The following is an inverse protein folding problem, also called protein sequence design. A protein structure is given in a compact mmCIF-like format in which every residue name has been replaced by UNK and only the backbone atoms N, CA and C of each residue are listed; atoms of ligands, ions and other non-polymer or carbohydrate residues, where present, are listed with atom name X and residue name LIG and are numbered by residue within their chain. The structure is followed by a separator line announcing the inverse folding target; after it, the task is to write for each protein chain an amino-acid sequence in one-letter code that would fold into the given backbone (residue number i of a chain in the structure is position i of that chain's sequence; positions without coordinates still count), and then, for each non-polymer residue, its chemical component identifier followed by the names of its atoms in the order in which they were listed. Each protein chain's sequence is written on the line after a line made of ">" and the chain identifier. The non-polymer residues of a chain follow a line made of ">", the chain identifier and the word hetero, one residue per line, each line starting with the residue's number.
data_IF_338631298323
#
_entry.id   IF_338631298323
#
_cell.length_a   1.000
_cell.length_b   1.000
_cell.length_c   1.000
_cell.angle_alpha   90.00
_cell.angle_beta   90.00
_cell.angle_gamma   90.00
#
_symmetry.space_group_name_H-M   'P 1'
#
loop_
_entity.id
_entity.type
_entity.pdbx_description
1 polymer ?
#
# COMPACT_ATOMS: atom_id res chain seq x y z
N UNK A 1 -3.11 25.68 16.46
CA UNK A 1 -2.35 24.34 15.22
C UNK A 1 -2.98 24.77 14.08
N UNK A 2 -1.79 24.80 13.09
CA UNK A 2 -1.85 25.46 11.95
C UNK A 2 -3.30 24.23 11.41
N UNK A 3 -4.16 24.76 10.57
CA UNK A 3 -5.13 23.54 9.92
C UNK A 3 -4.81 23.62 8.85
N UNK A 4 -3.89 23.45 8.08
CA UNK A 4 -3.25 23.34 6.38
C UNK A 4 -2.06 21.94 6.61
N UNK A 5 -2.85 21.24 5.73
CA UNK A 5 -2.29 20.03 5.27
C UNK A 5 -0.30 20.53 4.99
N UNK A 6 0.40 19.52 5.79
CA UNK A 6 1.91 19.42 5.55
C UNK A 6 2.51 19.49 4.12
N UNK A 7 3.66 20.18 4.27
CA UNK A 7 4.40 20.47 2.54
C UNK A 7 4.81 19.01 1.80
N UNK A 8 4.85 17.80 3.06
CA UNK A 8 5.40 16.87 2.72
C UNK A 8 4.39 15.55 3.55
N UNK A 9 4.48 14.05 3.37
CA UNK A 9 3.70 13.43 4.04
C UNK A 9 5.02 12.68 5.02
N UNK A 10 6.18 13.18 4.91
CA UNK A 10 7.27 12.48 6.13
C UNK A 10 6.64 12.67 7.65
N UNK A 11 6.95 11.84 8.36
CA UNK A 11 6.82 11.35 9.47
C UNK A 11 7.98 11.14 10.27
N UNK A 12 9.61 11.89 9.48
CA UNK A 12 11.05 11.71 9.36
C UNK A 12 11.22 10.42 9.75
N UNK A 13 10.46 9.27 9.35
CA UNK A 13 10.87 7.99 9.56
C UNK A 13 11.64 7.46 8.51
N UNK A 14 12.35 6.71 7.52
CA UNK A 14 12.81 6.42 6.41
C UNK A 14 13.40 5.31 6.82
N UNK A 15 12.28 4.17 6.22
CA UNK A 15 13.17 2.19 6.02
C UNK A 15 13.28 2.52 4.72
N UNK A 16 13.43 3.11 3.54
CA UNK A 16 14.23 2.77 2.12
C UNK A 16 15.29 3.01 1.91
N UNK A 17 16.00 3.75 2.76
CA UNK A 17 17.33 4.10 3.39
C UNK A 17 18.24 2.76 3.70
N UNK A 18 17.23 2.11 4.10
CA UNK A 18 17.64 -0.16 4.77
C UNK A 18 17.04 -0.58 3.90
N UNK A 19 16.50 0.06 2.89
CA UNK A 19 16.16 -1.70 1.83
C UNK A 19 14.60 -1.65 1.07
N UNK A 20 13.80 -0.98 2.29
CA UNK A 20 12.65 -1.15 1.46
C UNK A 20 12.32 -0.44 0.64
N UNK A 21 11.20 -1.03 -0.78
CA UNK A 21 11.08 -0.07 -1.67
C UNK A 21 9.81 0.77 -1.38
N UNK A 22 9.40 0.96 -0.60
CA UNK A 22 8.42 1.39 0.35
C UNK A 22 8.42 1.85 1.40
N UNK A 23 8.09 2.95 2.06
CA UNK A 23 8.47 3.51 3.40
C UNK A 23 7.52 3.03 4.41
N UNK A 24 7.98 2.08 5.51
CA UNK A 24 7.34 2.26 6.54
C UNK A 24 6.65 3.21 7.36
N UNK A 25 7.13 4.03 7.03
CA UNK A 25 6.99 5.90 7.72
C UNK A 25 5.61 6.47 6.93
N UNK A 26 5.71 6.92 5.99
CA UNK A 26 4.72 7.49 4.94
C UNK A 26 4.20 6.69 3.94
N UNK A 27 4.21 5.40 3.43
CA UNK A 27 4.23 4.52 2.30
C UNK A 27 4.35 5.29 1.33
N UNK A 28 4.89 6.14 0.89
CA UNK A 28 5.75 6.77 -0.13
C UNK A 28 6.72 5.76 -0.70
N UNK A 29 7.14 5.57 -1.85
CA UNK A 29 8.29 4.95 -2.83
C UNK A 29 9.32 5.50 -2.58
N UNK A 30 10.35 4.52 -3.01
CA UNK A 30 12.02 5.63 -3.15
C UNK A 30 11.78 6.48 -4.16
N UNK A 31 11.25 6.36 -5.41
CA UNK A 31 10.88 7.34 -6.73
C UNK A 31 11.02 8.62 -5.96
N UNK A 32 9.81 8.60 -4.99
CA UNK A 32 8.43 9.51 -4.51
C UNK A 32 9.54 10.73 -3.47
N UNK A 33 9.93 9.72 -2.90
CA UNK A 33 11.15 10.24 -1.82
C UNK A 33 12.26 11.03 -2.02
N UNK A 34 12.77 10.47 -3.23
CA UNK A 34 14.19 10.86 -3.93
C UNK A 34 14.04 12.36 -4.94
N UNK A 35 12.58 12.77 -5.70
CA UNK A 35 12.16 13.71 -6.14
C UNK A 35 11.13 14.53 -5.50
N UNK A 36 11.01 14.08 -4.26
CA UNK A 36 9.90 15.17 -3.68
C UNK A 36 10.42 16.82 -4.34
N UNK A 37 11.35 17.12 -4.11
CA UNK A 37 11.39 18.16 -3.97
C UNK A 37 11.39 19.05 -5.19
N UNK A 38 11.51 18.01 -6.68
CA UNK A 38 11.68 18.58 -7.91
C UNK A 38 10.08 18.57 -8.47
N UNK A 39 8.86 17.79 -7.60
CA UNK A 39 7.68 17.55 -8.14
C UNK A 39 6.64 18.51 -8.19
N UNK A 40 6.15 18.88 -9.38
CA UNK A 40 5.20 19.90 -9.53
C UNK A 40 4.00 19.93 -8.16
N UNK A 41 3.09 20.36 -8.32
CA UNK A 41 1.70 20.37 -7.20
C UNK A 41 1.02 18.98 -8.19
N UNK A 42 0.70 19.19 -9.16
CA UNK A 42 -0.20 18.12 -9.57
C UNK A 42 0.03 16.71 -9.22
N UNK A 43 1.96 16.77 -9.71
CA UNK A 43 2.18 15.11 -9.00
C UNK A 43 2.46 14.86 -7.47
N UNK A 44 2.07 15.73 -6.94
CA UNK A 44 2.39 16.02 -5.66
C UNK A 44 1.30 15.65 -5.21
N UNK A 45 0.14 15.96 -5.46
CA UNK A 45 -1.22 15.69 -5.62
C UNK A 45 -1.03 14.38 -5.85
N UNK A 46 -1.19 14.02 -6.58
CA UNK A 46 -1.03 12.27 -7.41
C UNK A 46 -0.65 11.92 -6.32
N UNK A 47 0.76 11.84 -5.87
CA UNK A 47 1.17 11.00 -4.17
C UNK A 47 0.54 11.28 -3.35
N UNK A 48 0.47 12.05 -2.91
CA UNK A 48 -1.05 12.60 -1.83
C UNK A 48 -2.57 11.26 -1.71
N UNK A 49 -2.94 11.28 -3.01
CA UNK A 49 -4.11 10.60 -3.20
C UNK A 49 -4.18 9.06 -2.87
N UNK A 50 -2.57 8.51 -3.70
CA UNK A 50 -2.58 7.45 -3.32
C UNK A 50 -2.28 6.72 -2.14
N UNK A 51 -1.75 7.47 -0.69
CA UNK A 51 -0.87 7.48 0.45
C UNK A 51 -2.13 6.88 1.04
N UNK A 52 -3.35 7.35 1.15
CA UNK A 52 -4.04 6.28 2.53
C UNK A 52 -4.38 5.22 1.99
N UNK A 53 -4.78 4.62 0.44
CA UNK A 53 -4.47 3.34 0.27
C UNK A 53 -3.69 2.51 0.33
N UNK A 54 -2.13 3.16 0.27
CA UNK A 54 -0.58 2.07 0.36
C UNK A 54 -0.38 2.51 2.06
N UNK A 55 -0.88 2.58 2.80
CA UNK A 55 -1.02 2.66 3.74
C UNK A 55 -1.86 1.76 4.70
N UNK A 56 -3.16 1.55 4.08
CA UNK A 56 -3.71 0.36 4.42
C UNK A 56 -2.79 -1.01 3.84
N UNK A 57 -2.32 -1.05 2.92
CA UNK A 57 -1.79 -2.00 1.73
C UNK A 57 -0.34 -2.63 2.77
N UNK A 58 0.27 -1.35 3.12
CA UNK A 58 1.54 -1.59 4.41
C UNK A 58 0.81 -2.18 5.50
N UNK A 59 0.06 -1.66 6.08
CA UNK A 59 0.07 -2.72 7.49
C UNK A 59 -0.83 -4.00 7.08
N UNK A 60 -1.53 -4.00 6.15
CA UNK A 60 -1.74 -5.75 5.97
C UNK A 60 -0.44 -6.70 5.34
N UNK A 61 0.64 -5.47 4.53
CA UNK A 61 1.89 -6.64 4.48
C UNK A 61 2.62 -6.79 5.77
N UNK A 62 2.46 -6.12 6.71
CA UNK A 62 2.86 -6.23 7.83
C UNK A 62 2.35 -7.02 8.55
N UNK A 63 0.81 -7.40 8.81
CA UNK A 63 0.34 -8.36 8.92
C UNK A 63 0.24 -9.32 8.14
N UNK A 64 1.13 -9.75 7.20
CA UNK A 64 0.93 -10.97 6.79
C UNK A 64 2.92 -11.41 7.52
N UNK A 65 3.60 -10.65 8.05
CA UNK A 65 4.85 -10.61 7.97
C UNK A 65 5.50 -10.13 6.81
N UNK A 66 5.04 -9.51 5.99
CA UNK A 66 6.25 -9.24 4.70
C UNK A 66 6.23 -8.10 4.11
N UNK A 67 6.91 -7.72 3.46
CA UNK A 67 7.67 -5.93 2.73
C UNK A 67 6.55 -5.80 2.08
N UNK A 68 6.23 -4.67 1.42
CA UNK A 68 4.92 -4.22 0.99
C UNK A 68 6.02 -4.02 -0.36
N UNK A 69 5.61 -5.03 -1.54
CA UNK A 69 5.78 -4.64 -2.61
C UNK A 69 5.02 -4.18 -3.71
N UNK A 70 5.07 -2.98 -4.03
CA UNK A 70 3.94 -2.48 -5.33
C UNK A 70 3.86 -2.56 -6.58
N UNK A 71 2.90 -3.07 -7.35
CA UNK A 71 2.73 -3.91 -8.28
C UNK A 71 1.76 -2.94 -9.41
N UNK A 72 1.63 -2.39 -10.65
CA UNK A 72 0.74 -1.78 -11.42
C UNK A 72 0.30 -3.19 -12.34
N UNK A 73 -1.10 -3.54 -12.08
CA UNK A 73 -2.10 -5.10 -12.78
C UNK A 73 -3.46 -3.63 -13.28
N UNK A 74 -3.25 -4.05 -14.31
CA UNK A 74 -4.48 -2.99 -15.33
C UNK A 74 -4.82 -1.37 -15.18
N UNK A 75 -3.77 -1.33 -14.71
CA UNK A 75 -3.73 0.57 -14.18
C UNK A 75 -4.27 1.00 -13.08
N UNK A 76 -3.87 -0.22 -12.36
CA UNK A 76 -4.54 -0.09 -10.70
C UNK A 76 -3.55 -0.50 -9.88
N UNK A 77 -3.12 0.19 -8.72
CA UNK A 77 -1.86 -0.28 -7.66
C UNK A 77 -2.22 -1.46 -6.88
N UNK A 78 -1.64 -2.28 -6.97
CA UNK A 78 -1.50 -3.61 -5.73
C UNK A 78 -0.30 -3.67 -5.24
N UNK A 79 -0.91 -4.38 -3.78
CA UNK A 79 0.31 -4.84 -3.29
C UNK A 79 0.79 -6.61 -3.52
N UNK A 80 1.81 -6.73 -3.24
CA UNK A 80 2.24 -8.17 -4.14
C UNK A 80 3.27 -8.81 -2.59
N UNK A 81 2.50 -10.08 -2.30
CA UNK A 81 2.91 -10.99 -1.37
C UNK A 81 4.28 -11.92 -2.13
N UNK A 82 5.22 -12.80 -0.88
CA UNK A 82 6.41 -13.36 -1.35
C UNK A 82 5.87 -14.52 -2.18
N UNK A 83 4.82 -15.07 -2.12
CA UNK A 83 4.27 -16.14 -3.06
C UNK A 83 3.82 -15.54 -4.32
N UNK A 84 3.75 -14.68 -4.70
CA UNK A 84 3.59 -13.82 -6.03
C UNK A 84 1.87 -13.58 -6.87
N UNK A 85 1.49 -13.88 -5.02
CA UNK A 85 0.27 -13.33 -5.20
C UNK A 85 -0.22 -11.84 -5.26
N UNK A 86 -0.88 -10.50 -5.40
CA UNK A 86 -1.39 -9.78 -5.41
C UNK A 86 -2.66 -9.33 -4.63
N UNK A 87 -2.75 -8.57 -3.52
CA UNK A 87 -3.86 -7.73 -2.96
C UNK A 87 -4.25 -6.12 -2.97
N UNK A 88 -5.51 -6.10 -2.36
CA UNK A 88 -5.95 -4.56 -2.58
C UNK A 88 -6.82 -4.12 -2.32
N UNK A 89 -7.63 -3.16 -1.50
CA UNK A 89 -8.73 -3.45 -0.83
C UNK A 89 -9.26 -2.14 -1.64
N UNK A 90 -10.52 -2.69 -1.75
CA UNK A 90 -11.81 -1.91 -2.51
C UNK A 90 -11.91 -0.58 -2.31
N UNK A 91 -12.14 0.57 -2.94
CA UNK A 91 -12.32 2.10 -2.68
C UNK A 91 -13.96 2.11 -1.63
N UNK A 92 -13.38 2.46 -0.65
CA UNK A 92 -14.91 2.39 0.60
C UNK A 92 -14.50 1.61 1.64
N UNK A 93 -13.57 0.27 1.30
CA UNK A 93 -13.20 -0.45 1.97
C UNK A 93 -14.38 -1.41 2.66
N UNK A 94 -15.12 -1.85 1.25
CA UNK A 94 -16.22 -2.72 1.37
C UNK A 94 -15.62 -4.43 0.90
N UNK A 95 -14.30 -4.41 0.46
CA UNK A 95 -13.82 -5.79 0.31
C UNK A 95 -12.32 -5.73 -0.02
N UNK A 96 -11.77 -7.03 0.21
CA UNK A 96 -10.34 -7.23 0.09
C UNK A 96 -10.16 -7.91 -1.03
N UNK A 97 -9.45 -7.86 -2.29
CA UNK A 97 -9.32 -8.27 -3.56
C UNK A 97 -7.84 -8.63 -3.30
N UNK A 98 -7.72 -9.77 -3.81
CA UNK A 98 -6.34 -10.78 -4.16
C UNK A 98 -6.46 -11.54 -5.69
N UNK A 99 -5.62 -11.73 -5.83
CA UNK A 99 -5.07 -12.09 -7.60
C UNK A 99 -4.26 -13.23 -7.01
N UNK A 100 -4.31 -14.57 -7.28
CA UNK A 100 -3.33 -15.53 -7.55
C UNK A 100 -2.06 -15.11 -8.25
N UNK A 101 -1.38 -15.90 -8.55
CA UNK A 101 0.17 -16.09 -9.24
C UNK A 101 -0.43 -16.56 -10.38
N UNK A 102 -1.28 -17.43 -10.77
CA UNK A 102 -2.47 -17.69 -11.93
C UNK A 102 -3.28 -16.61 -12.80
N UNK A 103 -3.36 -15.25 -12.05
CA UNK A 103 -4.22 -14.62 -12.59
C UNK A 103 -5.46 -14.85 -12.19
N UNK A 104 -6.20 -15.55 -10.94
CA UNK A 104 -7.55 -15.98 -10.60
C UNK A 104 -7.84 -14.95 -9.30
N UNK A 105 -8.89 -14.26 -9.73
CA UNK A 105 -8.90 -13.35 -8.59
C UNK A 105 -10.23 -13.76 -7.59
N UNK A 106 -9.78 -13.65 -6.09
CA UNK A 106 -10.94 -13.68 -5.00
C UNK A 106 -11.13 -12.42 -4.05
N UNK A 107 -12.96 -12.59 -3.63
CA UNK A 107 -12.44 -11.61 -2.79
C UNK A 107 -13.47 -11.85 -1.58
N UNK A 108 -12.43 -11.17 -0.73
CA UNK A 108 -13.63 -11.40 1.12
C UNK A 108 -13.96 -9.95 1.22
N UNK A 109 -15.33 -10.18 1.21
CA UNK A 109 -16.63 -9.12 1.57
C UNK A 109 -16.20 -8.85 3.43
N UNK A 110 -16.02 -7.49 3.53
CA UNK A 110 -15.05 -7.04 4.96
C UNK A 110 -15.87 -6.22 5.88
N UNK A 111 -17.12 -6.57 6.27
CA UNK A 111 -17.78 -6.20 7.55
C UNK A 111 -17.19 -6.12 8.32
N UNK A 112 -16.46 -5.45 8.88
CA UNK A 112 -15.62 -5.66 10.55
C UNK A 112 -14.22 -6.02 9.80
N UNK A 113 -13.57 -5.82 8.69
CA UNK A 113 -12.27 -6.59 8.42
C UNK A 113 -11.42 -6.12 9.57
N UNK A 114 -10.57 -6.98 10.09
CA UNK A 114 -9.18 -6.88 11.17
C UNK A 114 -8.40 -6.83 10.37
N UNK A 115 -6.88 -6.54 10.46
CA UNK A 115 -5.92 -6.39 10.08
C UNK A 115 -5.25 -8.29 10.42
N UNK A 116 -5.84 -9.24 11.40
CA UNK A 116 -5.78 -10.13 11.87
C UNK A 116 -6.62 -11.48 10.40
N UNK A 117 -7.84 -11.07 10.67
CA UNK A 117 -8.76 -11.21 9.65
C UNK A 117 -7.85 -11.84 7.70
N UNK A 118 -8.18 -10.38 7.68
CA UNK A 118 -7.20 -10.39 6.23
C UNK A 118 -5.88 -10.91 6.29
N UNK A 119 -5.04 -10.81 7.06
CA UNK A 119 -3.67 -11.52 7.10
C UNK A 119 -3.64 -12.91 7.23
N UNK A 120 -5.28 -13.36 7.90
CA UNK A 120 -5.43 -14.97 8.14
C UNK A 120 -5.92 -15.65 6.25
N UNK A 121 -6.72 -14.40 6.06
CA UNK A 121 -7.39 -14.73 4.58
C UNK A 121 -5.86 -15.21 3.65
N UNK A 122 -5.67 -14.03 3.47
CA UNK A 122 -4.66 -13.75 2.49
C UNK A 122 -3.17 -14.83 2.37
N UNK A 123 -3.34 -15.33 3.53
CA UNK A 123 -2.29 -16.28 3.93
C UNK A 123 -2.46 -18.08 3.84
N UNK A 124 -4.04 -18.07 3.88
CA UNK A 124 -4.65 -19.36 3.65
C UNK A 124 -4.20 -19.75 2.58
N UNK A 125 -4.54 -18.93 1.00
CA UNK A 125 -4.92 -19.44 -0.07
C UNK A 125 -3.12 -19.42 -0.64
N UNK A 126 -2.62 -19.76 0.15
CA UNK A 126 -1.32 -20.60 -0.45
C UNK A 126 -0.96 -21.91 -0.65
#
# INVERSE_FOLDING_TARGET
>A
MSTTRPDSPCIALCSTALGDNVCRGCARTFGEISQWCFMGADEREAVWSRLPQRQRLLQLAAACSALLELDSLDGVEWGRLPDGSHYRLEEGGGALLRRDAAGRDEQLCCEGLTLERAASWLLAQR
#
